data_IF_413478490161
#
_entry.id   IF_413478490161
#
_cell.length_a   1.000
_cell.length_b   1.000
_cell.length_c   1.000
_cell.angle_alpha   90.00
_cell.angle_beta   90.00
_cell.angle_gamma   90.00
#
_symmetry.space_group_name_H-M   'P 1'
#
loop_
_entity.id
_entity.type
_entity.pdbx_description
1 polymer ?
#
# COMPACT_ATOMS: atom_id res chain seq x y z
N UNK A 1 19.90 -10.14 11.13
CA UNK A 1 19.06 -9.38 10.23
C UNK A 1 18.63 -10.76 9.21
N UNK A 2 17.16 -10.44 9.60
CA UNK A 2 16.65 -11.41 8.75
C UNK A 2 16.34 -11.01 7.22
N UNK A 3 16.20 -12.01 6.05
CA UNK A 3 16.29 -11.75 4.93
C UNK A 3 14.61 -11.48 4.49
N UNK A 4 13.78 -11.24 5.41
CA UNK A 4 12.69 -11.20 5.34
C UNK A 4 11.98 -9.91 5.55
N UNK A 5 13.10 -9.56 6.39
CA UNK A 5 12.73 -7.48 6.60
C UNK A 5 12.83 -6.87 5.64
N UNK A 6 13.86 -7.26 4.89
CA UNK A 6 14.37 -6.16 3.27
C UNK A 6 13.37 -6.89 2.26
N UNK A 7 12.80 -8.13 1.76
CA UNK A 7 11.69 -8.43 1.41
C UNK A 7 10.18 -7.96 0.97
N UNK A 8 9.55 -7.17 2.29
CA UNK A 8 8.45 -6.50 2.72
C UNK A 8 8.22 -5.54 2.32
N UNK A 9 9.07 -4.27 1.98
CA UNK A 9 8.87 -3.37 1.47
C UNK A 9 9.20 -3.22 0.01
N UNK A 10 9.31 -4.39 -1.08
CA UNK A 10 9.40 -4.41 -2.36
C UNK A 10 8.04 -5.05 -2.57
N UNK A 11 7.78 -6.05 -1.67
CA UNK A 11 6.50 -6.90 -1.52
C UNK A 11 5.56 -6.03 -2.18
N UNK A 12 5.24 -5.20 -1.13
CA UNK A 12 4.14 -4.07 -0.56
C UNK A 12 4.33 -2.88 -2.02
N UNK A 13 5.43 -2.68 -2.84
CA UNK A 13 5.33 -1.74 -3.78
C UNK A 13 5.23 -2.58 -4.96
N UNK A 14 5.29 -3.54 -5.32
CA UNK A 14 4.95 -4.27 -6.46
C UNK A 14 3.84 -5.05 -5.99
N UNK A 15 2.58 -5.35 -5.18
CA UNK A 15 1.61 -5.24 -4.91
C UNK A 15 0.56 -4.10 -5.25
N UNK A 16 1.06 -3.01 -4.49
CA UNK A 16 0.57 -1.61 -5.03
C UNK A 16 0.68 -1.18 -6.51
N UNK A 17 1.77 -1.50 -7.35
CA UNK A 17 1.60 -0.89 -9.10
C UNK A 17 0.69 -1.69 -9.42
N UNK A 18 1.00 -3.48 -8.75
CA UNK A 18 -0.24 -4.30 -9.60
C UNK A 18 -2.12 -3.56 -9.15
N UNK A 19 -1.94 -3.25 -8.04
CA UNK A 19 -2.74 -3.11 -7.81
C UNK A 19 -3.94 -1.59 -8.84
N UNK A 20 -2.81 -1.02 -9.03
CA UNK A 20 -3.07 0.48 -10.00
C UNK A 20 -2.75 1.73 -9.10
N UNK A 21 -2.36 1.44 -8.09
CA UNK A 21 -2.88 2.60 -7.08
C UNK A 21 -1.53 3.46 -7.46
N UNK A 22 -1.31 4.69 -6.54
CA UNK A 22 -0.07 5.98 -6.42
C UNK A 22 -0.05 5.54 -4.89
N UNK A 23 1.63 5.88 -5.18
CA UNK A 23 2.23 5.79 -3.31
C UNK A 23 1.10 7.06 -2.28
N UNK A 24 0.95 7.84 -2.93
CA UNK A 24 0.21 9.35 -2.27
C UNK A 24 -1.28 8.84 -1.83
N UNK A 25 -1.93 7.85 -2.75
CA UNK A 25 -2.97 7.13 -2.41
C UNK A 25 -3.02 5.99 -1.30
N UNK A 26 -1.66 5.44 -1.39
CA UNK A 26 -1.14 4.11 -0.24
C UNK A 26 -1.43 5.07 1.00
N UNK A 27 -0.08 6.22 0.90
CA UNK A 27 -0.14 7.03 2.24
C UNK A 27 -1.24 7.53 2.96
N UNK A 28 -3.10 8.15 1.91
CA UNK A 28 -3.64 8.70 2.14
C UNK A 28 -5.24 7.50 3.40
N UNK A 29 -4.46 6.29 2.81
CA UNK A 29 -5.40 5.03 2.84
C UNK A 29 -4.80 4.23 4.43
N UNK A 30 -3.22 4.97 4.21
CA UNK A 30 -2.45 3.98 5.79
C UNK A 30 -2.76 5.34 6.80
N UNK A 31 -2.96 6.54 6.31
CA UNK A 31 -2.87 7.58 7.30
C UNK A 31 -4.35 7.28 8.25
N UNK A 32 -5.77 7.04 7.11
CA UNK A 32 -6.45 6.55 7.65
C UNK A 32 -7.06 5.70 8.94
N UNK A 33 -6.33 4.40 8.58
CA UNK A 33 -5.84 3.46 9.44
C UNK A 33 -5.15 3.84 10.69
N UNK A 34 -4.17 5.35 11.08
CA UNK A 34 -3.86 5.54 12.22
C UNK A 34 -2.58 5.55 11.63
N UNK A 35 -1.96 5.67 10.79
CA UNK A 35 -0.67 5.78 10.40
C UNK A 35 0.00 6.94 10.63
N UNK A 36 1.22 7.01 10.95
CA UNK A 36 1.78 8.35 11.33
C UNK A 36 3.41 8.54 10.73
N UNK A 37 3.44 7.94 10.08
CA UNK A 37 4.59 8.31 9.23
C UNK A 37 4.37 9.50 7.78
N UNK A 38 5.19 10.29 7.03
CA UNK A 38 4.80 11.13 6.04
C UNK A 38 5.17 10.44 4.81
N UNK A 39 4.31 11.12 3.72
CA UNK A 39 4.10 10.45 2.17
C UNK A 39 5.54 10.07 1.64
N UNK A 40 6.90 11.74 2.32
CA UNK A 40 8.15 10.85 1.73
C UNK A 40 9.01 9.67 2.67
N UNK A 41 8.96 9.84 3.84
CA UNK A 41 9.22 8.58 4.46
C UNK A 41 8.95 7.45 3.68
N UNK A 42 7.19 7.25 3.73
CA UNK A 42 6.51 6.06 2.96
C UNK A 42 7.24 5.86 1.63
N UNK A 43 6.91 6.77 0.98
CA UNK A 43 8.32 6.89 -0.67
C UNK A 43 9.10 6.25 -0.03
N UNK A 44 10.19 6.82 0.57
CA UNK A 44 11.47 6.33 0.80
C UNK A 44 11.75 4.45 1.06
N UNK A 45 10.52 3.47 1.68
CA UNK A 45 10.66 3.00 2.45
C UNK A 45 10.51 2.15 1.40
N UNK A 46 9.44 2.37 0.35
CA UNK A 46 8.70 1.25 -0.83
C UNK A 46 10.16 1.12 -1.72
N UNK A 47 10.70 2.23 -1.94
CA UNK A 47 12.01 2.12 -2.42
C UNK A 47 13.01 1.42 -1.55
N UNK A 48 12.95 0.94 -0.57
CA UNK A 48 14.32 0.37 -0.19
C UNK A 48 15.22 1.24 0.96
N UNK A 49 14.94 2.63 0.22
CA UNK A 49 16.16 3.84 0.97
C UNK A 49 16.07 4.19 2.34
N UNK A 50 14.85 3.43 3.18
CA UNK A 50 14.53 3.35 4.33
C UNK A 50 14.20 2.91 5.27
N UNK A 51 14.26 2.50 6.58
CA UNK A 51 13.50 1.48 7.07
C UNK A 51 12.30 1.86 8.38
N UNK A 52 11.24 1.65 7.89
CA UNK A 52 9.83 2.35 9.20
C UNK A 52 9.85 0.99 10.00
N UNK A 53 9.33 1.65 11.40
CA UNK A 53 9.00 0.74 12.26
C UNK A 53 8.14 -0.18 11.57
N UNK A 54 8.39 -1.43 12.45
CA UNK A 54 7.48 -2.76 11.82
C UNK A 54 6.25 -2.50 12.06
N UNK A 55 5.73 -1.75 12.47
CA UNK A 55 3.96 -1.60 12.73
C UNK A 55 3.76 -0.87 11.25
N UNK A 56 4.17 0.34 11.46
CA UNK A 56 4.33 0.66 10.11
C UNK A 56 3.95 0.06 8.86
N UNK A 57 5.12 -0.33 8.63
CA UNK A 57 5.50 -1.21 7.51
C UNK A 57 4.50 -2.74 7.01
N UNK A 58 3.99 -2.88 8.36
CA UNK A 58 2.55 -4.19 8.41
C UNK A 58 1.53 -3.10 8.30
N UNK A 59 1.12 -2.12 8.68
CA UNK A 59 0.18 -1.62 8.29
C UNK A 59 0.30 -0.75 6.61
N UNK A 60 0.93 -0.53 6.27
CA UNK A 60 1.13 -0.31 4.49
C UNK A 60 0.81 -1.37 3.70
N UNK A 61 1.46 -2.86 4.05
CA UNK A 61 1.26 -3.45 3.58
C UNK A 61 -0.37 -4.22 3.44
N UNK A 62 -1.47 -3.82 4.93
CA UNK A 62 -2.60 -3.77 5.25
C UNK A 62 -3.44 -3.28 4.23
N UNK A 63 -3.03 -1.83 4.32
CA UNK A 63 -3.58 -0.74 2.98
C UNK A 63 -3.83 -1.52 1.75
N UNK A 64 -2.48 -1.85 1.12
CA UNK A 64 -2.28 -2.63 0.21
C UNK A 64 -3.28 -3.60 -0.13
N UNK A 65 -3.22 -4.30 0.53
CA UNK A 65 -4.31 -5.99 0.62
C UNK A 65 -6.08 -5.16 0.77
N UNK A 66 -6.22 -4.07 1.52
CA UNK A 66 -7.68 -3.31 1.57
C UNK A 66 -8.19 -2.50 0.22
N UNK A 67 -6.79 -2.29 0.09
CA UNK A 67 -7.32 -1.71 -1.58
C UNK A 67 -7.68 -2.65 -2.72
N UNK A 68 -6.81 -3.57 -2.54
CA UNK A 68 -7.24 -4.56 -3.77
C UNK A 68 -8.13 -5.35 -3.44
N UNK A 69 -8.42 -5.44 -2.26
CA UNK A 69 -9.90 -6.18 -1.61
C UNK A 69 -11.32 -5.60 -2.50
N UNK A 70 -10.96 -4.11 -2.20
CA UNK A 70 -12.02 -3.30 -2.35
C UNK A 70 -12.25 -3.38 -3.78
N UNK A 71 -11.47 -3.50 -4.88
CA UNK A 71 -11.33 -3.81 -5.94
C UNK A 71 -12.04 -4.71 -6.94
N UNK A 72 -11.84 -5.89 -5.91
CA UNK A 72 -12.18 -7.24 -6.51
C UNK A 72 -13.34 -7.75 -6.04
N UNK A 73 -13.96 -6.68 -5.20
CA UNK A 73 -15.89 -6.59 -4.58
C UNK A 73 -16.52 -5.34 -4.75
N UNK A 74 -15.71 -5.07 -5.99
CA UNK A 74 -16.70 -3.83 -6.94
C UNK A 74 -17.20 -4.23 -7.48
N UNK A 75 -18.71 -3.81 -7.53
CA UNK A 75 -19.59 -4.47 -8.87
C UNK A 75 -18.89 -3.46 -9.90
N UNK A 76 -19.17 -4.21 -11.16
CA UNK A 76 -18.95 -3.36 -12.17
C UNK A 76 -20.43 -2.33 -12.70
N UNK A 77 -20.13 -1.39 -13.00
CA UNK A 77 -20.99 0.08 -13.18
C UNK A 77 -21.52 -0.30 -14.50
N UNK A 78 -22.97 -0.48 -14.42
CA UNK A 78 -23.71 -0.72 -15.72
C UNK A 78 -23.44 0.04 -16.44
N UNK A 79 -23.22 -0.39 -18.00
CA UNK A 79 -23.46 0.14 -18.82
C UNK A 79 -25.10 0.83 -19.34
N UNK A 80 -25.17 2.01 -19.92
CA UNK A 80 -26.01 2.41 -20.34
C UNK A 80 -26.98 1.66 -21.71
N UNK A 81 -28.19 1.53 -21.39
CA UNK A 81 -28.87 0.84 -22.08
C UNK A 81 -29.77 1.69 -23.23
N UNK A 82 -29.72 1.17 -24.77
CA UNK A 82 -30.47 1.49 -25.81
C UNK A 82 -31.56 2.05 -25.57
#
# INVERSE_FOLDING_TARGET
>A
MSTADENQHSATFDALQRAGFTVGELWLYYLSMGGSMDEFEVNAYLHGLTHLPAVDRDMLSQSVNEMYDDICRSPRAPYSKP
#
